data_IF_089721330263
#
_entry.id   IF_089721330263
#
_cell.length_a   1.000
_cell.length_b   1.000
_cell.length_c   1.000
_cell.angle_alpha   90.00
_cell.angle_beta   90.00
_cell.angle_gamma   90.00
#
_symmetry.space_group_name_H-M   'P 1'
#
loop_
_entity.id
_entity.type
_entity.pdbx_description
1 polymer ?
#
# COMPACT_ATOMS: atom_id res chain seq x y z
N UNK A 1 -3.45 -13.36 28.07
CA UNK A 1 -3.71 -12.22 27.06
C UNK A 1 -2.86 -12.40 25.88
N UNK A 2 -1.08 -12.59 26.23
CA UNK A 2 -0.61 -12.47 25.07
C UNK A 2 -0.42 -14.14 23.88
N UNK A 3 -0.51 -15.21 24.71
CA UNK A 3 -0.55 -16.57 23.92
C UNK A 3 -1.82 -16.73 22.89
N UNK A 4 -2.96 -15.82 23.34
CA UNK A 4 -3.95 -16.13 22.57
C UNK A 4 -4.28 -14.88 20.43
N UNK A 5 -2.91 -14.49 20.46
CA UNK A 5 -3.09 -13.39 19.41
C UNK A 5 -1.38 -14.27 18.93
N UNK A 6 -0.76 -15.29 19.06
CA UNK A 6 -0.12 -15.80 18.07
C UNK A 6 1.65 -14.91 18.07
N UNK A 7 1.68 -13.83 19.30
CA UNK A 7 2.80 -13.02 19.64
C UNK A 7 3.53 -12.90 18.52
N UNK A 8 4.68 -12.72 17.79
CA UNK A 8 5.51 -11.91 16.79
C UNK A 8 5.29 -13.06 15.65
N UNK A 9 4.97 -14.27 15.58
CA UNK A 9 4.44 -15.21 14.22
C UNK A 9 3.12 -14.57 14.11
N UNK A 10 2.19 -14.76 14.90
CA UNK A 10 0.75 -13.75 14.55
C UNK A 10 0.91 -12.58 13.15
N UNK A 11 1.57 -11.18 14.22
CA UNK A 11 2.05 -10.35 13.06
C UNK A 11 2.28 -10.27 12.15
N UNK A 12 3.40 -11.45 12.08
CA UNK A 12 4.30 -11.79 10.77
C UNK A 12 2.77 -12.58 9.49
N UNK A 13 2.39 -13.18 9.97
CA UNK A 13 0.98 -13.93 9.23
C UNK A 13 0.33 -12.76 8.78
N UNK A 14 -0.41 -11.41 9.85
CA UNK A 14 -1.13 -10.67 9.73
C UNK A 14 -0.07 -9.65 8.31
N UNK A 15 0.93 -9.43 8.68
CA UNK A 15 1.93 -8.76 7.77
C UNK A 15 1.96 -9.31 5.93
N UNK A 16 2.07 -10.73 6.62
CA UNK A 16 2.20 -11.72 4.85
C UNK A 16 0.75 -11.40 4.06
N UNK A 17 -0.33 -11.88 4.90
CA UNK A 17 -1.83 -11.84 4.70
C UNK A 17 -2.07 -10.44 3.59
N UNK A 18 -1.51 -9.00 3.88
CA UNK A 18 -1.89 -7.91 4.03
C UNK A 18 -0.92 -8.07 2.84
N UNK A 19 0.18 -8.38 2.58
CA UNK A 19 1.51 -8.10 1.80
C UNK A 19 0.62 -8.57 0.47
N UNK A 20 -0.15 -10.34 0.49
CA UNK A 20 -0.62 -10.66 -0.58
C UNK A 20 -1.82 -9.89 -1.17
N UNK A 21 -2.77 -8.96 -0.25
CA UNK A 21 -3.97 -8.44 -0.93
C UNK A 21 -3.19 -7.42 -1.66
N UNK A 22 -2.09 -6.65 -1.14
CA UNK A 22 -1.18 -5.74 -1.64
C UNK A 22 -1.15 -5.90 -2.95
N UNK A 23 -0.08 -7.14 -3.22
CA UNK A 23 0.10 -7.19 -4.43
C UNK A 23 -0.66 -7.41 -5.32
N UNK A 24 -1.74 -8.17 -5.44
CA UNK A 24 -2.85 -8.25 -6.06
C UNK A 24 -3.55 -6.71 -6.31
N UNK A 25 -3.82 -6.43 -5.18
CA UNK A 25 -4.20 -4.68 -5.93
C UNK A 25 -3.43 -3.89 -6.41
N UNK A 26 -2.03 -3.85 -6.52
CA UNK A 26 -1.15 -2.90 -7.18
C UNK A 26 -0.35 -3.60 -8.11
N UNK A 27 -1.28 -5.21 -8.68
CA UNK A 27 -1.07 -5.54 -10.01
C UNK A 27 -2.04 -4.74 -10.91
N UNK A 28 -3.45 -4.89 -10.28
CA UNK A 28 -4.83 -4.17 -10.45
C UNK A 28 -4.70 -2.64 -11.14
N UNK A 29 -3.48 -1.95 -10.34
CA UNK A 29 -3.36 -0.48 -9.82
C UNK A 29 -2.16 -0.27 -11.11
N UNK A 30 -1.49 -1.40 -11.63
CA UNK A 30 -0.11 -1.18 -12.67
C UNK A 30 -0.81 -1.62 -13.49
N UNK A 31 -2.06 -2.30 -14.18
CA UNK A 31 -2.64 -2.64 -14.99
C UNK A 31 -3.34 -1.29 -15.54
N UNK A 32 -3.51 -0.45 -14.97
CA UNK A 32 -4.59 0.58 -15.15
C UNK A 32 -3.24 1.80 -16.14
N UNK A 33 -2.33 2.04 -15.16
CA UNK A 33 -0.72 2.89 -15.90
C UNK A 33 -0.64 2.66 -17.31
N UNK A 34 -1.45 1.13 -18.33
CA UNK A 34 -1.65 0.85 -19.74
C UNK A 34 -1.97 2.15 -20.30
N UNK A 35 -2.97 2.56 -19.94
CA UNK A 35 -4.06 3.08 -20.54
C UNK A 35 -4.75 4.43 -19.73
N UNK A 36 -3.82 4.88 -19.23
CA UNK A 36 -4.34 6.15 -18.01
C UNK A 36 -5.47 7.00 -18.37
N UNK A 37 -5.55 7.05 -19.64
CA UNK A 37 -6.43 8.44 -20.18
C UNK A 37 -7.59 7.95 -20.17
N UNK A 38 -7.85 6.28 -20.27
CA UNK A 38 -8.79 5.40 -20.11
C UNK A 38 -9.64 5.00 -18.92
N UNK A 39 -8.40 5.01 -18.47
CA UNK A 39 -8.59 3.98 -17.04
C UNK A 39 -8.67 5.24 -15.67
N UNK A 40 -8.53 5.88 -15.57
CA UNK A 40 -8.14 7.41 -14.79
C UNK A 40 -9.07 7.12 -13.63
N UNK A 41 -10.35 7.18 -14.14
CA UNK A 41 -11.70 6.78 -12.59
C UNK A 41 -11.07 5.23 -11.61
N UNK A 42 -10.62 4.45 -12.63
CA UNK A 42 -10.16 3.08 -11.66
C UNK A 42 -8.76 3.21 -11.16
N UNK A 43 -7.99 3.72 -11.53
CA UNK A 43 -6.89 4.43 -11.14
C UNK A 43 -6.96 5.38 -9.61
N UNK A 44 -7.86 5.83 -9.68
CA UNK A 44 -8.14 6.67 -8.94
C UNK A 44 -9.03 5.84 -7.85
N UNK A 45 -9.73 5.15 -8.14
CA UNK A 45 -10.71 4.29 -7.14
C UNK A 45 -9.86 3.25 -5.88
N UNK A 46 -9.07 2.68 -7.24
CA UNK A 46 -8.02 1.67 -6.66
C UNK A 46 -6.67 2.12 -5.62
N UNK A 47 -6.57 3.42 -6.45
CA UNK A 47 -5.38 4.43 -5.37
C UNK A 47 -6.07 4.13 -3.79
N UNK A 48 -7.14 5.19 -4.05
CA UNK A 48 -8.27 5.51 -2.94
C UNK A 48 -8.41 3.81 -1.95
N UNK A 49 -8.46 3.02 -2.53
CA UNK A 49 -9.02 1.35 -1.80
C UNK A 49 -7.64 1.51 -1.26
N UNK A 50 -6.63 1.48 -1.80
CA UNK A 50 -4.77 1.24 -1.54
C UNK A 50 -5.00 1.64 0.32
N UNK A 51 -5.30 2.93 0.53
CA UNK A 51 -4.85 3.79 1.30
C UNK A 51 -4.86 2.99 2.94
N UNK A 52 -6.23 2.56 3.24
CA UNK A 52 -6.44 1.93 4.42
C UNK A 52 -5.47 0.34 4.79
N UNK A 53 -5.32 0.01 4.00
CA UNK A 53 -4.77 -1.21 3.34
C UNK A 53 -3.34 -1.43 3.60
N UNK A 54 -2.79 0.01 3.28
CA UNK A 54 -1.29 -0.23 2.86
C UNK A 54 -1.52 0.37 4.50
N UNK A 55 -2.27 1.21 4.67
CA UNK A 55 -1.91 1.73 6.46
C UNK A 55 -1.84 0.69 7.40
N UNK A 56 -2.83 -0.41 7.13
CA UNK A 56 -2.52 -1.65 8.11
C UNK A 56 -1.46 -2.32 7.84
N UNK A 57 -0.43 -2.43 6.42
CA UNK A 57 0.85 -2.74 6.26
C UNK A 57 1.89 -2.12 7.27
N UNK A 58 1.81 -0.93 7.17
CA UNK A 58 2.43 -0.30 7.91
C UNK A 58 2.60 0.23 9.30
N UNK A 59 1.31 -0.07 9.62
CA UNK A 59 0.88 -0.35 11.11
C UNK A 59 1.47 -1.84 11.60
N UNK A 60 1.22 -2.56 11.05
CA UNK A 60 1.40 -4.17 11.31
C UNK A 60 3.48 -4.00 11.48
N UNK A 61 4.00 -3.15 10.20
CA UNK A 61 5.24 -3.57 10.54
C UNK A 61 5.91 -2.56 11.36
N UNK A 62 5.46 -1.06 11.45
CA UNK A 62 5.59 -0.22 12.74
C UNK A 62 5.64 -1.17 14.23
N UNK A 63 4.52 -1.51 13.97
CA UNK A 63 4.45 -2.67 15.69
C UNK A 63 5.12 -3.56 15.63
N UNK A 64 5.72 -4.21 14.87
CA UNK A 64 6.61 -5.23 15.41
C UNK A 64 8.52 -4.36 15.36
N UNK A 65 8.29 -3.24 14.42
CA UNK A 65 9.87 -2.51 14.86
C UNK A 65 9.79 -1.61 16.20
N UNK A 66 8.62 -1.10 16.87
CA UNK A 66 8.51 -0.95 17.97
C UNK A 66 8.91 -1.79 19.02
N UNK A 67 7.93 -3.07 19.10
CA UNK A 67 8.49 -4.01 19.93
C UNK A 67 9.81 -4.20 19.56
N UNK A 68 10.41 -4.15 18.97
CA UNK A 68 12.41 -4.45 19.23
C UNK A 68 12.59 -3.53 19.78
N UNK A 69 12.58 -2.15 19.01
CA UNK A 69 13.87 -1.02 19.69
C UNK A 69 12.84 -1.15 21.65
N UNK A 70 12.00 -1.31 21.81
CA UNK A 70 11.41 -1.58 23.09
C UNK A 70 11.83 -2.78 24.46
N UNK A 71 12.64 -3.72 23.72
CA UNK A 71 13.31 -4.94 24.35
C UNK A 71 11.89 -5.87 24.31
N UNK A 72 11.22 -5.84 23.55
CA UNK A 72 10.45 -7.28 23.84
C UNK A 72 10.97 -8.48 23.20
N UNK A 73 11.34 -9.08 23.91
CA UNK A 73 12.23 -10.79 23.92
C UNK A 73 11.61 -11.23 22.98
N UNK A 74 10.06 -11.89 22.65
CA UNK A 74 10.05 -12.36 21.31
C UNK A 74 10.53 -11.99 20.25
N UNK A 75 10.92 -10.61 20.36
CA UNK A 75 10.89 -9.79 18.54
C UNK A 75 12.86 -9.88 18.62
N UNK A 76 12.85 -9.30 20.16
CA UNK A 76 14.38 -9.55 19.86
C UNK A 76 15.20 -10.52 19.34
N UNK A 77 14.87 -11.61 19.91
CA UNK A 77 15.15 -13.28 19.76
C UNK A 77 15.59 -13.26 18.53
N UNK A 78 14.51 -12.92 17.62
CA UNK A 78 14.46 -12.58 15.83
C UNK A 78 15.84 -11.97 15.18
N UNK A 79 16.10 -11.57 16.33
CA UNK A 79 17.34 -10.34 15.24
C UNK A 79 16.52 -9.29 14.76
N UNK A 80 17.30 -8.53 14.31
CA UNK A 80 17.37 -6.80 13.23
C UNK A 80 16.92 -7.79 11.97
N UNK A 81 16.38 -7.00 11.14
CA UNK A 81 16.21 -7.20 9.70
C UNK A 81 17.55 -7.16 9.05
N UNK A 82 18.16 -7.54 7.68
CA UNK A 82 18.95 -6.53 7.15
C UNK A 82 19.43 -5.36 6.91
N UNK A 83 20.59 -5.04 7.80
CA UNK A 83 20.98 -3.39 7.70
C UNK A 83 20.57 -2.43 6.33
N UNK A 84 20.69 -2.91 5.33
CA UNK A 84 20.68 -2.27 4.26
C UNK A 84 19.05 -2.11 4.15
N UNK A 85 18.10 -3.01 4.52
CA UNK A 85 16.52 -2.98 4.34
C UNK A 85 16.38 -2.18 5.12
N UNK A 86 16.59 -1.78 6.56
CA UNK A 86 16.18 -1.23 7.81
C UNK A 86 16.59 0.15 7.98
N UNK A 87 17.70 0.01 7.15
CA UNK A 87 18.65 1.57 7.08
C UNK A 87 18.22 2.80 5.83
N UNK A 88 17.96 1.77 4.95
CA UNK A 88 18.02 2.99 3.46
C UNK A 88 16.60 2.37 2.47
N UNK A 89 16.18 0.92 2.59
CA UNK A 89 14.97 0.26 1.59
C UNK A 89 13.87 0.76 2.36
N UNK A 90 13.89 0.47 3.88
CA UNK A 90 12.37 0.77 4.25
C UNK A 90 11.95 1.87 5.03
N UNK A 91 12.98 3.13 5.01
CA UNK A 91 12.55 4.28 5.12
C UNK A 91 12.41 5.23 3.88
N UNK A 92 12.99 4.85 2.47
CA UNK A 92 12.74 5.25 1.12
C UNK A 92 11.49 4.73 0.82
N UNK A 93 10.91 3.42 1.04
CA UNK A 93 9.47 2.97 0.91
C UNK A 93 8.87 3.76 1.86
N UNK A 94 8.95 3.87 2.96
CA UNK A 94 7.64 4.44 3.87
C UNK A 94 7.49 6.06 3.31
N UNK A 95 8.83 6.78 3.15
CA UNK A 95 8.52 8.30 2.55
C UNK A 95 8.19 8.37 1.31
N UNK A 96 8.27 7.57 0.17
CA UNK A 96 7.30 7.25 -0.84
C UNK A 96 6.32 7.11 -0.93
N UNK A 97 5.86 5.95 -0.20
CA UNK A 97 4.76 5.44 -0.04
C UNK A 97 3.80 6.81 0.03
N UNK A 98 4.15 7.64 1.35
CA UNK A 98 3.29 8.90 1.82
C UNK A 98 3.20 9.97 0.84
N UNK A 99 4.17 9.93 -0.06
CA UNK A 99 4.55 10.71 -1.26
C UNK A 99 3.68 10.65 -2.09
N UNK A 100 3.80 9.42 -2.73
CA UNK A 100 2.65 9.05 -3.67
C UNK A 100 1.36 9.24 -3.65
N UNK A 101 0.56 7.98 -2.16
CA UNK A 101 -0.79 8.92 -1.80
C UNK A 101 -0.91 10.08 -1.67
N UNK A 102 -0.17 10.84 -0.63
CA UNK A 102 -0.58 12.11 -0.63
C UNK A 102 -0.77 13.06 -1.71
N UNK A 103 -0.09 13.09 -2.39
CA UNK A 103 0.18 13.58 -3.81
C UNK A 103 -1.07 13.40 -4.80
N UNK A 104 -1.76 11.57 -4.64
CA UNK A 104 -2.49 11.36 -5.34
C UNK A 104 -4.00 12.22 -4.77
N UNK A 105 -4.27 11.76 -3.38
CA UNK A 105 -5.06 12.36 -2.71
C UNK A 105 -5.22 13.94 -2.98
N UNK A 106 -4.19 14.47 -2.99
CA UNK A 106 -4.19 15.92 -3.58
C UNK A 106 -4.45 16.20 -4.82
N UNK A 107 -4.26 15.74 -6.04
CA UNK A 107 -4.73 15.63 -7.66
C UNK A 107 -6.30 15.39 -7.59
N UNK A 108 -6.74 14.48 -6.15
CA UNK A 108 -8.10 13.92 -6.75
C UNK A 108 -8.88 15.85 -5.85
N UNK A 109 -8.20 15.56 -4.75
CA UNK A 109 -9.51 16.67 -4.18
C UNK A 109 -9.05 18.69 -4.85
N UNK A 110 -7.86 18.45 -5.34
CA UNK A 110 -7.74 19.84 -6.07
C UNK A 110 -8.13 19.73 -7.51
N UNK A 111 -8.33 19.06 -7.77
CA UNK A 111 -9.00 18.68 -9.27
C UNK A 111 -8.04 19.31 -10.45
N UNK A 112 -6.70 18.45 -10.08
CA UNK A 112 -5.89 19.13 -10.97
C UNK A 112 -5.16 17.47 -11.66
N UNK A 113 -4.96 17.96 -13.41
CA UNK A 113 -5.05 16.93 -14.14
C UNK A 113 -3.31 17.36 -14.53
N UNK A 114 -2.64 18.26 -14.67
CA UNK A 114 -1.52 18.93 -14.90
C UNK A 114 -0.43 19.85 -13.58
N UNK A 115 0.25 20.20 -14.18
CA UNK A 115 1.19 20.84 -13.18
C UNK A 115 2.16 19.95 -12.08
N UNK A 116 2.90 20.98 -11.07
CA UNK A 116 3.88 20.52 -9.98
C UNK A 116 3.19 19.36 -9.36
N UNK A 117 1.99 18.81 -9.02
CA UNK A 117 1.34 18.22 -8.21
C UNK A 117 2.15 16.58 -8.93
N UNK A 118 1.28 16.90 -10.30
CA UNK A 118 1.55 15.76 -10.95
C UNK A 118 2.75 14.64 -11.46
N UNK A 119 3.80 16.22 -11.65
CA UNK A 119 5.46 15.70 -11.43
C UNK A 119 5.82 15.01 -10.08
N UNK A 120 5.27 15.57 -8.94
CA UNK A 120 6.10 15.19 -8.18
C UNK A 120 4.86 13.80 -7.73
N UNK A 121 3.84 13.80 -8.13
CA UNK A 121 3.12 12.18 -8.35
C UNK A 121 3.82 10.82 -9.37
N UNK A 122 4.08 11.51 -10.26
CA UNK A 122 5.16 10.75 -11.28
C UNK A 122 6.35 10.44 -10.56
N UNK A 123 7.08 11.12 -9.84
CA UNK A 123 8.45 11.09 -9.39
C UNK A 123 7.98 10.00 -8.43
N UNK A 124 7.11 10.35 -7.23
CA UNK A 124 7.39 9.45 -6.37
C UNK A 124 6.97 8.27 -6.76
N UNK A 125 6.29 7.47 -7.42
CA UNK A 125 5.86 6.52 -7.90
C UNK A 125 7.00 5.88 -8.75
N UNK A 126 7.77 6.41 -9.66
CA UNK A 126 9.14 5.95 -9.71
C UNK A 126 10.25 5.59 -9.09
N UNK A 127 10.26 6.61 -7.83
CA UNK A 127 10.74 6.19 -6.74
C UNK A 127 10.50 5.05 -5.42
N UNK A 128 9.24 4.84 -5.68
CA UNK A 128 8.02 4.15 -4.98
C UNK A 128 8.58 2.45 -5.54
N UNK A 129 8.34 2.73 -6.83
CA UNK A 129 8.13 1.39 -7.65
C UNK A 129 9.30 0.83 -7.67
N UNK A 130 11.00 1.34 -7.47
CA UNK A 130 11.98 0.42 -7.51
C UNK A 130 12.30 0.20 -5.64
N UNK A 131 12.01 1.23 -4.70
CA UNK A 131 12.05 0.83 -3.63
C UNK A 131 11.10 -0.82 -3.03
N UNK A 132 10.09 -0.47 -3.59
CA UNK A 132 8.76 -1.65 -3.32
C UNK A 132 9.55 -3.21 -4.05
N UNK A 133 9.72 -2.54 -5.53
CA UNK A 133 10.76 -4.02 -6.27
C UNK A 133 11.50 -4.60 -5.39
N UNK A 134 12.53 -3.76 -5.11
CA UNK A 134 13.93 -4.47 -4.18
C UNK A 134 12.71 -5.22 -2.82
N UNK A 135 12.33 -4.72 -2.01
CA UNK A 135 11.32 -4.98 -0.75
C UNK A 135 10.90 -6.43 -1.37
N UNK A 136 9.79 -6.27 -2.15
CA UNK A 136 8.87 -7.68 -2.33
C UNK A 136 9.90 -8.48 -3.15
N UNK A 137 10.97 -8.72 -4.02
CA UNK A 137 11.83 -9.57 -4.54
C UNK A 137 12.76 -10.36 -3.15
N UNK A 138 12.94 -9.28 -1.86
CA UNK A 138 14.06 -9.92 -0.83
C UNK A 138 13.01 -10.37 -0.04
N UNK A 139 11.48 -10.63 0.44
CA UNK A 139 10.82 -10.55 0.70
C UNK A 139 9.49 -12.46 0.35
N UNK A 140 9.57 -12.04 -0.33
CA UNK A 140 8.88 -13.14 -1.77
C UNK A 140 8.90 -14.63 -1.25
N UNK A 141 10.28 -15.46 -0.62
CA UNK A 141 10.30 -16.56 -0.39
C UNK A 141 9.63 -16.92 1.28
N UNK A 142 9.55 -15.74 1.64
CA UNK A 142 9.22 -15.88 3.44
C UNK A 142 7.49 -15.43 3.38
N UNK A 143 7.73 -14.60 2.34
CA UNK A 143 5.80 -14.50 2.29
C UNK A 143 4.50 -16.04 2.14
N UNK A 144 5.24 -17.06 1.65
CA UNK A 144 4.48 -18.62 0.75
C UNK A 144 5.01 -19.07 2.32
N UNK A 145 5.79 -19.19 3.45
CA UNK A 145 6.05 -19.83 4.33
C UNK A 145 5.23 -19.30 5.33
N UNK A 146 5.16 -18.26 5.48
CA UNK A 146 4.29 -17.06 6.77
C UNK A 146 2.87 -17.75 6.58
N UNK A 147 2.39 -17.41 5.37
CA UNK A 147 0.60 -18.13 4.87
C UNK A 147 0.15 -19.33 5.36
N UNK A 148 1.24 -20.47 5.07
CA UNK A 148 1.00 -22.11 5.37
C UNK A 148 0.80 -22.16 6.80
N UNK A 149 1.03 -20.94 7.54
CA UNK A 149 0.98 -21.56 8.97
C UNK A 149 -0.31 -21.44 9.58
N UNK A 150 -0.88 -22.49 10.40
CA UNK A 150 -1.90 -22.40 11.33
C UNK A 150 -1.56 -21.90 12.72
N UNK A 151 -2.18 -20.34 12.99
CA UNK A 151 -1.74 -19.80 14.30
C UNK A 151 -3.04 -19.78 15.05
N UNK A 152 -2.76 -18.79 16.58
CA UNK A 152 -4.43 -18.74 17.12
C UNK A 152 -4.29 -17.53 16.55
N UNK A 153 -5.59 -17.34 16.44
CA UNK A 153 -6.19 -15.72 16.13
C UNK A 153 -5.96 -15.84 14.95
N UNK A 154 -6.83 -16.01 13.87
CA UNK A 154 -6.91 -16.49 12.61
C UNK A 154 -7.74 -15.14 12.09
N UNK A 155 -9.10 -15.03 13.19
CA UNK A 155 -10.07 -14.84 12.55
C UNK A 155 -10.28 -13.12 13.12
N UNK A 156 -9.47 -12.58 14.10
CA UNK A 156 -9.02 -11.30 14.37
C UNK A 156 -8.41 -10.57 13.20
N UNK A 157 -6.88 -11.33 12.46
CA UNK A 157 -6.42 -11.00 11.73
C UNK A 157 -7.22 -11.06 10.23
N UNK A 158 -8.30 -12.22 9.74
CA UNK A 158 -8.55 -11.96 8.56
C UNK A 158 -10.07 -10.21 8.76
N UNK A 159 -10.79 -10.11 9.94
CA UNK A 159 -10.84 -9.38 10.68
C UNK A 159 -10.44 -7.90 10.46
N UNK A 160 -9.54 -7.68 10.70
CA UNK A 160 -8.39 -6.75 10.26
C UNK A 160 -8.24 -6.82 8.90
N UNK A 161 -7.58 -7.14 8.17
CA UNK A 161 -7.61 -7.40 6.80
C UNK A 161 -9.19 -6.95 6.00
N UNK A 162 -10.08 -7.89 6.45
CA UNK A 162 -11.36 -7.13 5.75
C UNK A 162 -12.03 -5.84 5.89
N UNK A 163 -11.57 -5.23 7.26
CA UNK A 163 -11.96 -4.01 7.86
C UNK A 163 -11.22 -3.12 7.30
N UNK A 164 -9.97 -3.20 6.59
CA UNK A 164 -9.35 -2.06 6.01
C UNK A 164 -9.54 -2.46 4.48
N UNK A 165 -10.36 -3.69 3.85
CA UNK A 165 -10.99 -3.65 2.65
C UNK A 165 -11.92 -2.91 2.69
N UNK A 166 -12.68 -3.30 3.67
CA UNK A 166 -14.31 -2.40 3.54
C UNK A 166 -14.44 -0.95 3.81
N UNK A 167 -13.33 -0.07 4.34
CA UNK A 167 -12.71 0.70 4.38
C UNK A 167 -12.20 1.76 3.85
N UNK A 168 -11.47 1.05 2.92
CA UNK A 168 -11.12 1.23 1.38
C UNK A 168 -11.63 1.73 0.23
N UNK A 169 -12.50 0.41 0.32
CA UNK A 169 -13.90 0.64 -0.67
C UNK A 169 -14.85 1.64 -0.49
N UNK A 170 -15.48 2.01 0.73
CA UNK A 170 -16.21 3.14 1.48
C UNK A 170 -15.47 4.55 0.71
N UNK A 171 -14.01 4.67 1.25
CA UNK A 171 -13.52 5.90 0.86
C UNK A 171 -13.36 5.80 -0.94
N UNK A 172 -12.88 4.83 -1.42
CA UNK A 172 -13.18 4.91 -2.83
C UNK A 172 -14.26 5.24 -3.29
N UNK A 173 -15.20 4.42 -2.86
CA UNK A 173 -16.71 5.22 -3.88
C UNK A 173 -17.12 6.39 -2.98
N UNK A 174 -16.82 6.71 -1.91
CA UNK A 174 -17.13 8.31 -1.57
C UNK A 174 -16.26 9.38 -2.40
N UNK A 175 -15.08 9.07 -2.92
CA UNK A 175 -14.17 9.84 -4.12
C UNK A 175 -14.45 9.85 -5.55
N UNK A 176 -15.53 8.29 -5.71
CA UNK A 176 -15.71 8.22 -6.88
C UNK A 176 -16.38 9.43 -8.49
N UNK A 177 -16.99 10.41 -7.71
CA UNK A 177 -17.40 11.71 -8.01
C UNK A 177 -16.14 12.27 -8.90
N UNK A 178 -15.47 12.85 -7.57
CA UNK A 178 -14.16 13.79 -8.01
C UNK A 178 -13.20 12.81 -9.22
N UNK A 179 -13.34 11.47 -8.98
CA UNK A 179 -12.39 10.86 -9.97
C UNK A 179 -13.27 10.71 -10.96
N UNK A 180 -14.15 10.78 -11.40
CA UNK A 180 -15.20 10.45 -12.77
C UNK A 180 -15.13 11.99 -13.60
N UNK A 181 -15.08 12.95 -13.13
CA UNK A 181 -14.82 14.53 -13.09
C UNK A 181 -13.44 14.65 -13.66
N UNK A 182 -12.87 14.07 -12.59
CA UNK A 182 -11.35 13.95 -13.38
C UNK A 182 -10.97 13.57 -14.58
N UNK A 183 -11.53 12.49 -14.69
CA UNK A 183 -11.78 11.32 -16.36
C UNK A 183 -12.31 12.02 -17.15
N UNK A 184 -13.61 12.87 -16.85
CA UNK A 184 -14.14 13.47 -17.68
C UNK A 184 -13.27 15.04 -18.89
N UNK A 185 -12.59 15.35 -17.35
CA UNK A 185 -11.58 16.76 -18.25
C UNK A 185 -10.52 16.21 -18.88
N UNK A 186 -9.88 14.69 -18.82
CA UNK A 186 -9.02 14.26 -19.34
C UNK A 186 -9.22 14.18 -20.69
N UNK A 187 -10.39 13.20 -21.00
CA UNK A 187 -10.82 12.90 -22.34
C UNK A 187 -11.29 14.19 -23.22
N UNK A 188 -11.76 15.03 -22.10
CA UNK A 188 -12.47 16.84 -23.77
C UNK A 188 -11.03 17.21 -23.74
N UNK A 189 -9.70 16.76 -23.38
CA UNK A 189 -8.47 17.32 -23.66
C UNK A 189 -7.73 16.71 -24.49
N UNK A 190 -7.73 15.50 -24.65
CA UNK A 190 -7.52 14.44 -26.08
C UNK A 190 -8.23 14.63 -27.10
N UNK A 191 -9.45 14.82 -27.13
CA UNK A 191 -10.75 14.98 -28.22
C UNK A 191 -10.10 16.14 -28.78
N UNK A 192 -9.91 17.66 -28.32
CA UNK A 192 -9.67 18.85 -28.97
C UNK A 192 -8.25 18.88 -29.44
N UNK A 193 -7.64 17.94 -28.95
CA UNK A 193 -5.97 17.78 -29.54
C UNK A 193 -5.91 16.65 -30.77
N UNK A 194 -6.53 16.31 -31.29
CA UNK A 194 -6.95 15.28 -32.31
C UNK A 194 -7.69 15.45 -33.46
N UNK A 195 -8.40 16.71 -33.67
CA UNK A 195 -8.78 17.51 -34.98
C UNK A 195 -7.73 18.27 -35.28
#
# INVERSE_FOLDING_TARGET
MKRHLGGSRGNEQLTAAVATLLLVLLAVEGATLLDLGRWLTVHAFVGMLLIPVVALKLASTGWRMARYYLGGEEYVRRGPPHVVLRTLVAPVTVASTIALFGTGVLLLALDRTSGTIVGLHKASFFVWLGAVGVHVLTRLPRLWSALQRRLPGMGLRLAAVTASLVMGATVATLTLPAADHLQDRVSVHVGVDGD
#
